data_IF_798357895514
#
_entry.id   IF_798357895514
#
_cell.length_a   1.000
_cell.length_b   1.000
_cell.length_c   1.000
_cell.angle_alpha   90.00
_cell.angle_beta   90.00
_cell.angle_gamma   90.00
#
_symmetry.space_group_name_H-M   'P 1'
#
loop_
_entity.id
_entity.type
_entity.pdbx_description
1 polymer ?
#
# COMPACT_ATOMS: atom_id res chain seq x y z
N UNK A 1 21.87 -12.26 18.48
CA UNK A 1 21.88 -11.13 17.54
C UNK A 1 21.03 -10.07 18.58
N UNK A 2 20.99 -8.77 18.64
CA UNK A 2 20.16 -7.62 18.47
C UNK A 2 19.54 -7.18 17.53
N UNK A 3 18.11 -7.32 17.19
CA UNK A 3 18.00 -7.24 15.78
C UNK A 3 18.06 -6.20 15.70
N UNK A 4 18.91 -5.85 14.53
CA UNK A 4 19.64 -4.95 13.54
C UNK A 4 18.27 -3.82 13.25
N UNK A 5 17.38 -4.12 13.09
CA UNK A 5 16.06 -3.44 12.64
C UNK A 5 15.49 -3.10 13.60
N UNK A 6 15.61 -2.62 14.74
CA UNK A 6 14.87 -2.17 16.04
C UNK A 6 15.52 -0.79 16.80
N UNK A 7 14.71 0.75 16.15
CA UNK A 7 15.95 1.66 16.56
C UNK A 7 15.57 3.22 15.48
N UNK A 8 15.68 4.07 16.22
CA UNK A 8 15.97 5.01 15.06
C UNK A 8 17.05 4.92 13.93
N UNK A 9 17.09 4.88 12.57
CA UNK A 9 17.71 4.27 11.76
C UNK A 9 19.04 4.53 11.73
N UNK A 10 19.66 3.21 12.12
CA UNK A 10 20.53 2.06 12.03
C UNK A 10 21.47 2.82 10.91
N UNK A 11 22.10 3.85 10.69
CA UNK A 11 22.94 3.85 9.24
C UNK A 11 24.01 2.09 9.42
N UNK A 12 23.75 1.76 8.80
CA UNK A 12 24.20 0.25 8.33
C UNK A 12 25.74 0.88 7.76
N UNK A 13 26.57 -0.32 8.31
CA UNK A 13 27.56 -0.04 8.28
C UNK A 13 28.08 -0.99 7.41
N UNK A 14 29.28 -0.85 6.44
CA UNK A 14 29.30 -1.58 5.14
C UNK A 14 29.46 -3.20 5.21
N UNK A 15 29.73 -3.68 6.60
CA UNK A 15 29.54 -5.30 6.53
C UNK A 15 27.80 -5.79 6.94
N UNK A 16 27.04 -4.68 7.59
CA UNK A 16 25.96 -4.84 7.80
C UNK A 16 25.01 -4.83 6.56
N UNK A 17 25.69 -4.02 5.81
CA UNK A 17 24.58 -3.92 4.01
C UNK A 17 24.96 -5.07 2.96
N UNK A 18 26.30 -5.21 3.53
CA UNK A 18 27.05 -6.72 2.13
C UNK A 18 25.97 -7.92 2.91
N UNK A 19 26.09 -8.03 3.84
CA UNK A 19 25.18 -9.49 4.68
C UNK A 19 23.66 -8.99 4.40
N UNK A 20 23.03 -7.77 4.40
CA UNK A 20 21.88 -7.91 3.96
C UNK A 20 21.61 -7.89 2.12
N UNK A 21 22.23 -7.51 1.86
CA UNK A 21 22.31 -7.88 0.20
C UNK A 21 22.71 -9.14 -0.60
N UNK A 22 23.53 -9.86 0.41
CA UNK A 22 24.12 -11.55 0.02
C UNK A 22 22.42 -12.12 0.45
N UNK A 23 22.17 -11.82 1.72
CA UNK A 23 20.35 -12.45 1.83
C UNK A 23 19.92 -12.71 0.64
N UNK A 24 19.19 -10.65 0.66
CA UNK A 24 18.25 -10.92 -0.33
C UNK A 24 18.83 -11.15 -2.32
N UNK A 25 19.85 -11.39 -2.09
CA UNK A 25 20.67 -11.94 -3.55
C UNK A 25 20.07 -13.48 -3.99
N UNK A 26 20.63 -14.00 -1.95
CA UNK A 26 20.29 -15.97 -2.44
C UNK A 26 18.80 -15.99 -1.96
N UNK A 27 18.37 -15.19 -1.70
CA UNK A 27 16.59 -15.54 -1.55
C UNK A 27 15.88 -14.96 -3.57
N UNK A 28 16.08 -14.19 -3.69
CA UNK A 28 16.19 -14.08 -5.05
C UNK A 28 16.60 -15.33 -6.07
N UNK A 29 17.96 -15.65 -5.96
CA UNK A 29 18.18 -16.74 -6.26
C UNK A 29 17.67 -18.20 -6.26
N UNK A 30 17.45 -18.78 -4.83
CA UNK A 30 16.79 -19.48 -4.34
C UNK A 30 15.13 -19.89 -5.16
N UNK A 31 14.30 -18.27 -5.23
CA UNK A 31 13.40 -18.75 -6.42
C UNK A 31 13.51 -18.91 -7.33
N UNK A 32 14.57 -17.95 -8.44
CA UNK A 32 14.33 -18.45 -9.87
C UNK A 32 14.88 -19.97 -9.61
N UNK A 33 15.70 -20.68 -8.79
CA UNK A 33 16.48 -22.06 -9.33
C UNK A 33 15.28 -23.02 -9.07
N UNK A 34 14.46 -22.53 -7.39
CA UNK A 34 14.45 -24.02 -6.79
C UNK A 34 12.67 -24.40 -7.45
N UNK A 35 12.64 -24.07 -8.62
CA UNK A 35 11.21 -24.39 -9.58
C UNK A 35 10.02 -24.71 -8.98
N UNK A 36 9.84 -23.50 -8.11
CA UNK A 36 8.40 -22.79 -7.17
C UNK A 36 7.46 -23.10 -8.23
N UNK A 37 7.48 -23.23 -9.47
CA UNK A 37 6.06 -22.75 -9.87
C UNK A 37 5.78 -23.86 -9.93
N UNK A 38 5.83 -25.31 -10.70
CA UNK A 38 5.87 -26.17 -11.08
C UNK A 38 5.18 -27.02 -9.71
N UNK A 39 5.89 -26.93 -8.38
CA UNK A 39 5.31 -27.00 -7.32
C UNK A 39 4.41 -26.23 -6.74
N UNK A 40 4.23 -24.82 -7.02
CA UNK A 40 3.15 -24.48 -6.26
C UNK A 40 2.09 -24.21 -6.94
N UNK A 41 1.78 -25.01 -8.39
CA UNK A 41 0.74 -24.88 -9.26
C UNK A 41 -0.15 -26.09 -9.10
N UNK A 42 1.30 -27.58 -8.95
CA UNK A 42 0.64 -28.66 -8.46
C UNK A 42 0.18 -28.80 -7.12
N UNK A 43 0.37 -27.97 -6.02
CA UNK A 43 -0.30 -28.23 -4.67
C UNK A 43 -1.69 -28.62 -5.20
N UNK A 44 -1.94 -29.40 -5.32
CA UNK A 44 -3.74 -29.70 -4.42
C UNK A 44 -3.45 -29.54 -3.54
N UNK A 45 -3.60 -27.95 -2.77
CA UNK A 45 -4.09 -27.35 -1.53
C UNK A 45 -5.33 -28.54 -1.26
N UNK A 46 -6.21 -29.08 -0.22
CA UNK A 46 -7.15 -29.78 0.16
C UNK A 46 -8.22 -28.56 0.26
N UNK A 47 -8.18 -27.90 -0.50
CA UNK A 47 -9.39 -26.20 -0.20
C UNK A 47 -10.26 -26.82 -1.29
N UNK A 48 -11.65 -27.42 -0.70
CA UNK A 48 -12.57 -27.84 -1.66
C UNK A 48 -13.25 -26.28 -2.20
N UNK A 49 -12.94 -25.47 -1.57
CA UNK A 49 -13.56 -24.11 -1.93
C UNK A 49 -12.57 -22.90 -1.63
N UNK A 50 -12.90 -21.92 -1.72
CA UNK A 50 -12.51 -20.26 -1.60
C UNK A 50 -12.71 -20.14 -0.01
N UNK A 51 -13.39 -20.02 0.18
CA UNK A 51 -13.70 -19.46 1.69
C UNK A 51 -12.65 -20.28 2.74
N UNK A 52 -12.70 -21.43 2.34
CA UNK A 52 -12.08 -21.96 3.26
C UNK A 52 -9.80 -21.81 3.08
N UNK A 53 -9.53 -21.52 1.86
CA UNK A 53 -8.40 -20.77 1.36
C UNK A 53 -8.48 -19.31 2.40
N UNK A 54 -9.25 -18.34 1.93
CA UNK A 54 -9.39 -17.25 2.45
C UNK A 54 -8.97 -17.64 4.00
N UNK A 55 -10.00 -18.63 4.78
CA UNK A 55 -9.61 -18.42 6.15
C UNK A 55 -8.23 -18.99 6.76
N UNK A 56 -7.62 -20.05 5.86
CA UNK A 56 -6.60 -20.49 6.20
C UNK A 56 -5.68 -19.08 6.12
N UNK A 57 -5.75 -18.34 4.74
CA UNK A 57 -4.61 -17.33 4.26
C UNK A 57 -4.73 -16.16 5.74
N UNK A 58 -6.23 -15.97 6.16
CA UNK A 58 -6.32 -15.11 7.52
C UNK A 58 -5.45 -15.56 8.77
N UNK A 59 -5.62 -17.23 8.63
CA UNK A 59 -4.87 -17.56 9.87
C UNK A 59 -3.51 -16.89 9.87
N UNK A 60 -2.82 -17.49 8.59
CA UNK A 60 -1.28 -16.79 8.85
C UNK A 60 -0.65 -15.61 8.55
N UNK A 61 -2.05 -14.99 7.93
CA UNK A 61 -1.68 -13.10 8.28
C UNK A 61 -1.60 -12.55 9.80
N UNK A 62 -2.86 -13.24 10.38
CA UNK A 62 -3.20 -13.02 11.52
C UNK A 62 -1.76 -13.48 13.00
N UNK A 63 -1.16 -14.57 12.27
CA UNK A 63 0.16 -15.62 12.98
C UNK A 63 0.89 -14.76 12.94
N UNK A 64 1.36 -14.24 12.06
CA UNK A 64 2.63 -13.41 11.43
C UNK A 64 2.73 -11.85 12.31
N UNK A 65 1.79 -11.19 11.66
CA UNK A 65 1.25 -9.97 12.35
C UNK A 65 1.54 -10.24 14.38
N UNK A 66 0.62 -11.17 14.29
CA UNK A 66 0.93 -11.19 16.26
C UNK A 66 2.48 -11.83 16.45
N UNK A 67 2.98 -12.84 15.71
CA UNK A 67 4.51 -12.98 15.78
C UNK A 67 5.38 -11.26 16.12
N UNK A 68 4.85 -10.71 15.31
CA UNK A 68 6.00 -9.26 14.77
C UNK A 68 5.82 -8.42 16.11
N UNK A 69 4.57 -8.50 16.06
CA UNK A 69 4.16 -7.42 17.96
C UNK A 69 4.18 -8.25 18.59
N UNK A 70 4.66 -9.42 19.31
CA UNK A 70 5.23 -10.07 19.98
C UNK A 70 6.77 -9.61 20.49
N UNK A 71 7.20 -9.32 19.22
CA UNK A 71 8.74 -9.04 19.30
C UNK A 71 8.73 -7.04 19.49
N UNK A 72 7.63 -6.53 19.45
CA UNK A 72 7.85 -4.91 19.17
C UNK A 72 7.77 -4.33 18.18
N UNK A 73 7.70 -5.03 17.43
CA UNK A 73 7.22 -4.92 15.96
C UNK A 73 6.04 -4.31 15.61
N UNK A 74 5.70 -3.12 14.94
CA UNK A 74 3.97 -3.10 15.22
C UNK A 74 3.78 -1.70 14.17
N UNK A 75 2.03 -2.13 13.76
CA UNK A 75 2.21 -1.00 12.54
C UNK A 75 1.91 0.79 12.84
N UNK A 76 2.00 0.43 14.42
CA UNK A 76 1.81 1.98 14.87
C UNK A 76 3.38 2.86 14.59
N UNK A 77 3.95 1.85 14.49
CA UNK A 77 5.39 2.44 14.00
C UNK A 77 5.38 3.09 12.63
N UNK A 78 5.06 2.73 12.11
CA UNK A 78 5.23 2.93 10.83
C UNK A 78 5.01 4.18 10.00
N UNK A 79 6.27 4.24 9.10
CA UNK A 79 5.41 5.77 8.65
C UNK A 79 3.69 5.95 8.55
N UNK A 80 3.46 7.56 8.22
CA UNK A 80 2.18 7.96 8.09
C UNK A 80 2.06 7.54 6.43
N UNK A 81 0.75 7.08 6.22
CA UNK A 81 -0.33 6.55 5.13
C UNK A 81 0.35 5.03 4.94
N UNK A 82 1.29 4.58 5.48
CA UNK A 82 1.56 3.18 5.35
C UNK A 82 1.53 2.07 6.50
N UNK A 83 0.35 2.27 7.56
CA UNK A 83 0.07 2.08 9.08
C UNK A 83 -1.41 1.10 9.00
N UNK A 84 -1.39 1.32 9.76
CA UNK A 84 -2.65 0.53 10.56
C UNK A 84 -3.81 0.54 9.70
N UNK A 85 -4.49 1.83 8.83
CA UNK A 85 -5.52 2.11 7.80
C UNK A 85 -5.09 1.33 6.64
N UNK A 86 -3.63 1.59 5.79
CA UNK A 86 -3.45 0.52 4.54
C UNK A 86 -3.51 -0.70 4.64
N UNK A 87 -2.80 -1.55 5.56
CA UNK A 87 -3.10 -2.77 6.22
C UNK A 87 -4.07 -3.10 5.90
N UNK A 88 -5.27 -2.93 6.70
CA UNK A 88 -6.64 -2.96 6.86
C UNK A 88 -7.10 -3.09 5.14
N UNK A 89 -7.16 -2.26 4.53
CA UNK A 89 -7.43 -1.90 3.16
C UNK A 89 -6.78 -3.02 2.11
N UNK A 90 -5.54 -3.42 2.27
CA UNK A 90 -5.09 -4.52 1.37
C UNK A 90 -5.57 -5.50 1.85
N UNK A 91 -5.57 -5.93 3.13
CA UNK A 91 -6.11 -7.23 3.13
C UNK A 91 -7.31 -7.66 2.93
N UNK A 92 -8.47 -6.22 2.97
CA UNK A 92 -9.41 -6.74 2.25
C UNK A 92 -9.62 -6.79 1.25
N UNK A 93 -8.82 -5.90 0.40
CA UNK A 93 -8.46 -5.79 -1.21
C UNK A 93 -8.31 -7.35 -1.39
N UNK A 94 -7.41 -7.89 -0.97
CA UNK A 94 -6.80 -9.31 -1.51
C UNK A 94 -7.85 -10.48 -1.37
N UNK A 95 -8.63 -10.24 0.39
CA UNK A 95 -9.91 -10.91 0.36
C UNK A 95 -10.85 -10.92 -0.95
N UNK A 96 -11.19 -9.60 -1.14
CA UNK A 96 -12.13 -9.45 -2.20
C UNK A 96 -11.61 -9.95 -3.79
N UNK A 97 -10.63 -9.78 -3.81
CA UNK A 97 -9.56 -10.75 -5.10
C UNK A 97 -10.00 -11.62 -5.28
N UNK A 98 -9.66 -12.57 -4.85
CA UNK A 98 -9.53 -13.85 -3.96
C UNK A 98 -11.07 -14.24 -3.90
N UNK A 99 -11.80 -13.74 -3.62
CA UNK A 99 -13.21 -14.56 -3.61
C UNK A 99 -14.10 -14.17 -4.77
N UNK A 100 -13.92 -12.77 -5.57
CA UNK A 100 -14.16 -12.73 -6.94
C UNK A 100 -14.24 -13.10 -8.14
N UNK A 101 -13.11 -14.55 -8.12
CA UNK A 101 -13.01 -15.50 -8.70
C UNK A 101 -11.68 -14.86 -9.86
N UNK A 102 -10.77 -14.45 -9.83
CA UNK A 102 -9.65 -14.30 -10.60
C UNK A 102 -9.66 -15.39 -11.73
N UNK A 103 -9.84 -15.69 -12.77
CA UNK A 103 -9.49 -16.46 -13.65
C UNK A 103 -8.34 -16.06 -14.09
N UNK A 104 -7.19 -17.19 -14.65
CA UNK A 104 -7.03 -18.72 -14.72
C UNK A 104 -5.84 -18.91 -12.78
N UNK A 105 -6.28 -18.32 -12.43
CA UNK A 105 -5.21 -18.82 -11.07
C UNK A 105 -4.99 -19.81 -10.24
N UNK A 106 -4.16 -20.45 -9.99
CA UNK A 106 -3.96 -21.81 -9.39
C UNK A 106 -4.33 -21.69 -7.65
N UNK A 107 -5.36 -22.55 -6.83
CA UNK A 107 -5.38 -22.27 -5.81
C UNK A 107 -3.61 -22.33 -4.40
N UNK A 108 -2.56 -22.88 -4.87
CA UNK A 108 -1.71 -22.29 -4.65
C UNK A 108 -0.97 -21.01 -4.74
N UNK A 109 -1.55 -20.50 -5.74
CA UNK A 109 -0.41 -19.01 -6.57
C UNK A 109 -2.04 -18.23 -5.57
N UNK A 110 -3.68 -18.52 -5.94
CA UNK A 110 -4.39 -17.51 -4.79
C UNK A 110 -4.01 -17.60 -3.63
N UNK A 111 -3.51 -18.56 -2.62
CA UNK A 111 -3.22 -18.59 -1.38
C UNK A 111 -2.19 -17.49 -1.07
N UNK A 112 -1.17 -17.56 -2.21
CA UNK A 112 0.51 -17.09 -1.51
C UNK A 112 0.01 -15.40 -2.15
N UNK A 113 -0.99 -15.37 -3.00
CA UNK A 113 -1.25 -13.83 -3.74
C UNK A 113 -1.83 -13.15 -2.55
N UNK A 114 -2.85 -13.82 -1.93
CA UNK A 114 -3.43 -13.24 -0.61
C UNK A 114 -2.82 -12.96 0.91
N UNK A 115 -1.82 -13.47 0.87
CA UNK A 115 -0.59 -13.49 1.70
C UNK A 115 0.24 -12.22 1.39
N UNK A 116 0.66 -12.04 0.07
CA UNK A 116 1.27 -11.46 -0.38
C UNK A 116 0.81 -9.74 -0.51
N UNK A 117 -0.05 -9.95 -0.74
CA UNK A 117 -1.22 -8.75 -1.01
C UNK A 117 -1.25 -7.85 0.50
N UNK A 118 -1.84 -8.74 1.79
CA UNK A 118 -1.74 -8.12 3.09
C UNK A 118 -0.26 -8.16 3.60
N UNK A 119 0.96 -8.46 3.03
CA UNK A 119 2.05 -8.25 3.95
C UNK A 119 2.94 -7.81 3.42
N UNK A 120 2.35 -7.30 2.04
CA UNK A 120 3.30 -6.57 0.80
C UNK A 120 4.58 -5.60 1.71
N UNK A 121 3.98 -4.41 2.07
CA UNK A 121 4.57 -3.27 3.09
C UNK A 121 4.76 -3.40 4.41
N UNK A 122 4.86 -4.45 5.16
CA UNK A 122 5.33 -5.01 6.53
C UNK A 122 6.81 -4.54 6.38
N UNK A 123 7.59 -4.83 5.61
CA UNK A 123 8.72 -3.67 5.49
C UNK A 123 8.44 -2.25 6.05
N UNK A 124 8.06 -1.72 6.05
CA UNK A 124 7.58 -0.37 6.79
C UNK A 124 7.54 -0.57 8.05
N UNK A 125 7.67 -1.15 8.61
CA UNK A 125 7.46 -1.76 10.08
C UNK A 125 9.15 -1.66 10.81
N UNK A 126 10.46 -1.55 9.91
CA UNK A 126 11.41 -1.85 10.08
C UNK A 126 12.29 -0.85 9.25
N UNK A 127 12.07 -0.47 8.46
CA UNK A 127 12.34 0.71 7.22
C UNK A 127 11.56 1.62 7.19
N UNK A 128 12.09 2.55 6.92
CA UNK A 128 11.02 4.03 6.65
C UNK A 128 10.87 4.01 4.84
N UNK A 129 9.69 4.12 4.90
CA UNK A 129 9.44 4.04 3.16
C UNK A 129 9.86 5.13 3.02
N UNK A 130 9.53 6.30 3.73
CA UNK A 130 10.12 7.54 2.51
C UNK A 130 11.85 7.73 2.50
N UNK A 131 12.69 6.40 2.76
CA UNK A 131 14.06 6.46 2.63
C UNK A 131 14.36 5.39 1.77
N UNK A 132 13.96 4.96 1.00
CA UNK A 132 13.45 3.85 -0.30
C UNK A 132 14.97 4.48 -1.35
N UNK A 133 14.71 5.57 -1.31
CA UNK A 133 16.01 5.91 -2.56
C UNK A 133 16.80 6.41 -1.88
N UNK A 134 17.65 6.20 -0.28
CA UNK A 134 19.00 6.36 -0.06
C UNK A 134 19.36 5.01 0.44
N UNK A 135 18.53 4.09 0.66
CA UNK A 135 18.84 2.70 1.04
C UNK A 135 18.96 1.89 -0.10
N UNK A 136 19.87 0.34 0.44
CA UNK A 136 20.50 -0.31 -0.77
C UNK A 136 19.65 -1.14 -1.02
N UNK A 137 18.02 -1.44 0.10
CA UNK A 137 17.16 -2.24 0.19
C UNK A 137 16.34 -1.76 0.50
N UNK A 138 14.77 -1.20 -0.26
CA UNK A 138 13.57 -0.32 0.00
C UNK A 138 12.79 -1.49 0.92
N UNK A 139 12.14 -0.75 1.25
CA UNK A 139 10.91 -1.51 2.20
C UNK A 139 10.07 -2.72 1.64
N UNK A 140 10.17 -3.37 0.42
CA UNK A 140 9.77 -4.72 -0.05
C UNK A 140 10.55 -5.23 0.01
N UNK A 141 12.01 -4.95 -0.11
CA UNK A 141 13.34 -6.16 0.11
C UNK A 141 13.50 -6.07 1.29
N UNK A 142 13.04 -5.54 2.43
CA UNK A 142 13.27 -5.43 4.01
C UNK A 142 11.63 -6.20 4.48
N UNK A 143 10.98 -6.18 3.40
CA UNK A 143 9.68 -6.92 4.34
C UNK A 143 9.77 -8.35 3.79
N UNK A 144 10.19 -8.60 2.84
CA UNK A 144 11.02 -9.65 2.35
C UNK A 144 11.85 -11.15 3.45
N UNK A 145 12.90 -10.04 3.77
CA UNK A 145 13.66 -9.79 4.54
C UNK A 145 13.33 -10.79 5.77
N UNK A 146 12.72 -9.89 6.38
CA UNK A 146 11.54 -10.03 7.87
C UNK A 146 10.97 -11.09 7.76
N UNK A 147 10.18 -11.70 6.53
CA UNK A 147 9.77 -12.75 6.30
C UNK A 147 10.09 -14.14 6.65
N UNK A 148 11.77 -13.82 6.22
CA UNK A 148 12.63 -14.86 6.00
C UNK A 148 13.29 -15.11 7.52
N UNK A 149 13.23 -13.88 8.08
CA UNK A 149 13.69 -14.17 10.09
C UNK A 149 12.71 -14.58 10.87
N UNK A 150 11.00 -14.46 10.06
CA UNK A 150 10.19 -14.81 10.86
C UNK A 150 10.13 -16.37 10.89
N UNK A 151 10.16 -16.63 9.80
CA UNK A 151 10.01 -18.21 9.17
C UNK A 151 11.31 -19.19 10.33
N UNK A 152 12.58 -18.66 10.08
CA UNK A 152 13.56 -19.52 10.60
C UNK A 152 12.63 -19.76 11.88
N UNK A 153 12.09 -19.34 12.59
CA UNK A 153 11.86 -18.99 13.77
C UNK A 153 9.96 -19.50 14.15
N UNK A 154 9.28 -19.79 13.10
CA UNK A 154 7.96 -20.45 13.08
C UNK A 154 7.43 -20.48 11.57
N UNK A 155 6.68 -21.40 11.08
CA UNK A 155 6.44 -21.91 10.06
C UNK A 155 5.34 -21.57 9.11
N UNK A 156 4.80 -20.98 10.60
CA UNK A 156 3.14 -20.19 10.12
C UNK A 156 1.94 -21.35 9.71
N UNK A 157 2.71 -22.81 9.77
CA UNK A 157 1.71 -23.76 8.98
C UNK A 157 2.04 -23.63 6.84
N UNK A 158 3.04 -22.72 6.90
CA UNK A 158 3.73 -22.33 5.58
C UNK A 158 4.74 -23.26 5.43
N UNK A 159 4.26 -23.89 3.84
CA UNK A 159 5.75 -25.08 3.53
C UNK A 159 6.80 -24.48 2.96
N UNK A 160 7.79 -24.52 2.71
CA UNK A 160 9.13 -24.32 1.98
C UNK A 160 8.64 -23.00 1.37
N UNK A 161 8.13 -23.70 0.00
CA UNK A 161 7.65 -22.93 -1.47
C UNK A 161 7.07 -22.09 -0.65
N UNK A 162 5.86 -22.37 -0.34
CA UNK A 162 4.76 -21.18 0.33
C UNK A 162 5.77 -19.86 0.87
N UNK A 163 6.81 -20.26 2.12
CA UNK A 163 7.31 -18.81 2.12
C UNK A 163 8.30 -18.70 1.27
N UNK A 164 9.35 -19.09 0.58
CA UNK A 164 10.17 -18.16 -0.70
C UNK A 164 9.00 -17.92 -1.71
N UNK A 165 7.84 -18.22 -1.87
CA UNK A 165 7.03 -17.31 -2.87
C UNK A 165 6.39 -16.27 -2.12
N UNK A 166 6.10 -16.63 -0.78
CA UNK A 166 5.55 -15.65 -0.37
C UNK A 166 6.29 -14.18 -0.10
N UNK A 167 7.93 -14.39 0.18
CA UNK A 167 8.88 -13.46 0.23
C UNK A 167 9.00 -12.90 -0.88
N UNK A 168 9.18 -13.82 -2.44
CA UNK A 168 9.52 -13.35 -3.43
C UNK A 168 8.27 -11.97 -3.61
N UNK A 169 7.04 -12.21 -3.46
CA UNK A 169 5.63 -11.68 -3.77
C UNK A 169 6.06 -10.53 -3.06
N UNK A 170 6.49 -10.13 -2.33
CA UNK A 170 6.58 -9.07 -1.08
C UNK A 170 7.54 -8.38 -1.44
N UNK A 171 9.09 -8.98 -2.02
CA UNK A 171 10.17 -8.14 -3.24
C UNK A 171 9.57 -7.83 -4.09
N UNK A 172 8.60 -8.24 -4.79
CA UNK A 172 8.17 -7.95 -6.42
C UNK A 172 7.06 -7.11 -6.44
N UNK A 173 6.33 -6.44 -5.47
CA UNK A 173 5.65 -5.72 -5.55
C UNK A 173 5.23 -4.64 -5.74
N UNK A 174 6.60 -3.91 -5.83
CA UNK A 174 7.09 -2.40 -6.32
C UNK A 174 6.95 -2.23 -7.63
N UNK A 175 7.09 -3.28 -8.89
CA UNK A 175 6.87 -3.27 -10.03
C UNK A 175 7.55 -2.22 -10.35
N UNK A 176 9.78 -2.07 -9.82
CA UNK A 176 10.16 -1.58 -10.71
C UNK A 176 10.75 -2.30 -12.27
N UNK A 177 10.59 -1.60 -12.86
CA UNK A 177 11.08 -1.99 -14.75
C UNK A 177 12.29 -1.31 -15.26
N UNK A 178 12.69 -0.55 -14.20
CA UNK A 178 14.73 -0.20 -14.49
C UNK A 178 15.24 -0.94 -13.28
N UNK A 179 16.44 -1.15 -14.04
CA UNK A 179 17.84 -1.37 -12.89
C UNK A 179 17.70 0.12 -11.96
N UNK A 180 18.05 0.07 -10.99
CA UNK A 180 18.14 0.78 -9.89
C UNK A 180 20.18 0.92 -9.49
N UNK A 181 20.53 1.33 -9.60
CA UNK A 181 21.83 1.67 -8.92
C UNK A 181 21.95 1.98 -7.67
N UNK A 182 22.52 1.69 -6.49
CA UNK A 182 22.96 2.46 -5.32
C UNK A 182 23.73 2.46 -4.71
N UNK A 183 24.47 3.34 -4.11
CA UNK A 183 25.82 3.15 -3.42
C UNK A 183 25.95 3.01 -2.41
N UNK A 184 26.40 2.22 -1.68
CA UNK A 184 26.06 1.28 -0.50
C UNK A 184 27.19 2.40 0.46
N UNK A 185 27.64 2.54 1.90
CA UNK A 185 28.37 2.53 2.65
C UNK A 185 29.57 3.05 2.25
N UNK A 186 30.24 1.78 2.06
CA UNK A 186 31.26 1.41 1.66
C UNK A 186 31.75 2.48 0.18
N UNK A 187 30.64 3.17 -0.34
CA UNK A 187 31.04 3.76 -1.59
C UNK A 187 30.80 2.53 -2.88
N UNK A 188 30.38 1.51 -2.23
CA UNK A 188 30.17 0.40 -3.33
C UNK A 188 28.93 1.03 -3.88
N UNK A 189 29.12 0.69 -5.73
CA UNK A 189 27.47 0.24 -6.51
C UNK A 189 27.27 -1.14 -6.56
N UNK A 190 25.65 -0.98 -6.01
CA UNK A 190 24.92 -2.44 -6.30
C UNK A 190 24.15 -2.23 -6.86
N UNK A 191 23.85 -3.18 -7.94
CA UNK A 191 22.50 -2.90 -9.04
C UNK A 191 21.25 -4.19 -8.69
N UNK A 192 20.30 -3.67 -8.55
CA UNK A 192 19.24 -3.88 -8.31
C UNK A 192 18.21 -4.12 -9.43
N UNK A 193 18.27 -5.07 -10.21
CA UNK A 193 17.31 -5.58 -11.27
C UNK A 193 15.81 -5.45 -11.07
N UNK A 194 14.95 -5.32 -12.32
CA UNK A 194 13.77 -5.86 -12.14
C UNK A 194 12.88 -7.49 -11.56
N UNK A 195 12.40 -7.40 -11.03
CA UNK A 195 12.13 -8.84 -10.11
C UNK A 195 10.96 -9.06 -11.23
N UNK A 196 11.54 -10.04 -11.96
CA UNK A 196 10.51 -11.38 -12.53
C UNK A 196 9.25 -11.47 -12.56
N UNK A 197 8.11 -11.60 -13.22
CA UNK A 197 6.45 -11.47 -13.07
C UNK A 197 5.87 -12.41 -13.31
N UNK A 198 6.50 -13.18 -14.07
CA UNK A 198 5.77 -14.51 -14.91
C UNK A 198 7.49 -15.53 -15.25
N UNK A 199 7.16 -16.83 -15.03
CA UNK A 199 8.16 -17.92 -14.86
C UNK A 199 8.78 -18.02 -16.06
N UNK A 200 7.76 -17.74 -17.24
CA UNK A 200 8.08 -17.48 -19.41
C UNK A 200 7.27 -16.95 -19.55
N UNK A 201 7.42 -16.89 -21.09
CA UNK A 201 6.70 -15.11 -21.38
C UNK A 201 4.98 -15.48 -21.16
N UNK A 202 4.61 -17.14 -21.70
CA UNK A 202 3.29 -17.47 -21.33
C UNK A 202 2.96 -17.51 -20.08
N UNK A 203 3.55 -17.63 -19.40
CA UNK A 203 3.12 -17.91 -17.59
C UNK A 203 3.61 -17.08 -16.58
N UNK A 204 2.63 -16.05 -16.46
CA UNK A 204 2.41 -15.30 -15.38
C UNK A 204 2.71 -15.93 -13.85
N UNK A 205 3.06 -15.07 -13.04
CA UNK A 205 3.35 -15.37 -11.56
C UNK A 205 2.07 -15.10 -11.37
N UNK A 206 0.81 -15.38 -11.04
CA UNK A 206 -0.11 -14.73 -10.29
C UNK A 206 -0.28 -14.36 -9.02
N UNK A 207 0.70 -14.70 -8.25
CA UNK A 207 0.61 -15.12 -6.63
C UNK A 207 1.72 -13.30 -6.78
N UNK A 208 2.53 -12.90 -7.49
CA UNK A 208 2.73 -12.06 -7.52
C UNK A 208 1.83 -10.54 -8.01
N UNK A 209 1.33 -11.04 -9.31
CA UNK A 209 0.22 -10.03 -9.70
C UNK A 209 -1.16 -10.00 -8.85
N UNK A 210 -1.39 -10.90 -8.05
CA UNK A 210 -2.24 -10.53 -6.96
C UNK A 210 -1.99 -9.74 -6.13
N UNK A 211 -0.59 -9.69 -5.55
CA UNK A 211 -0.06 -8.99 -4.49
C UNK A 211 0.10 -7.37 -5.19
N UNK A 212 0.42 -7.48 -6.12
CA UNK A 212 0.71 -5.87 -7.09
C UNK A 212 -1.34 -5.24 -7.08
N UNK A 213 -2.12 -6.28 -7.73
CA UNK A 213 -3.57 -5.86 -7.70
C UNK A 213 -3.81 -5.57 -6.44
N UNK A 214 -3.70 -6.13 -5.31
CA UNK A 214 -4.12 -5.75 -3.74
C UNK A 214 -3.89 -4.15 -3.25
N UNK A 215 -2.30 -4.34 -3.80
CA UNK A 215 -1.69 -2.84 -3.13
C UNK A 215 -2.42 -1.30 -4.28
N UNK A 216 -2.47 -2.07 -5.69
CA UNK A 216 -2.91 -0.83 -6.50
C UNK A 216 -4.38 -0.48 -6.24
N UNK A 217 -5.17 -1.38 -6.57
CA UNK A 217 -6.67 -1.03 -5.77
C UNK A 217 -6.55 -0.15 -4.48
N UNK A 218 -6.02 -0.17 -3.67
CA UNK A 218 -6.24 1.17 -2.90
C UNK A 218 -5.69 2.27 -3.50
N UNK A 219 -4.76 2.39 -5.00
CA UNK A 219 -4.47 3.69 -5.38
C UNK A 219 -5.42 4.75 -6.22
N UNK A 220 -6.74 3.87 -6.43
CA UNK A 220 -7.56 4.90 -7.09
C UNK A 220 -9.17 4.78 -6.04
N UNK A 221 -8.83 4.36 -4.98
CA UNK A 221 -9.86 4.51 -3.90
C UNK A 221 -10.19 5.71 -3.07
N UNK A 222 -11.39 6.17 -2.87
CA UNK A 222 -11.15 7.80 -2.18
C UNK A 222 -10.56 7.83 -1.18
N UNK A 223 -10.02 6.79 -0.10
CA UNK A 223 -9.00 6.67 1.35
C UNK A 223 -7.46 6.90 0.39
N UNK A 224 -7.58 7.12 -0.60
CA UNK A 224 -5.99 7.42 -1.19
C UNK A 224 -6.06 8.96 -1.26
N UNK A 225 -7.24 9.45 -1.99
CA UNK A 225 -6.85 11.38 -1.93
C UNK A 225 -6.03 11.42 0.21
N UNK A 226 -6.32 10.85 0.93
CA UNK A 226 -5.72 10.99 2.63
C UNK A 226 -4.89 10.57 2.44
N UNK A 227 -4.65 9.12 2.23
CA UNK A 227 -3.05 8.35 2.34
C UNK A 227 -1.87 9.06 0.93
N UNK A 228 -1.96 9.42 0.33
CA UNK A 228 -1.40 10.59 -0.35
C UNK A 228 -0.91 11.62 -0.21
N UNK A 229 -1.81 11.93 0.85
CA UNK A 229 -1.97 13.50 1.44
C UNK A 229 -0.73 13.40 2.58
N UNK A 230 -0.76 12.55 3.02
CA UNK A 230 -0.63 11.92 4.81
C UNK A 230 1.12 11.78 4.30
N UNK A 231 1.26 11.56 3.29
CA UNK A 231 2.60 11.24 2.41
C UNK A 231 3.45 12.42 2.72
N UNK A 232 3.32 13.28 2.58
CA UNK A 232 3.86 14.71 2.21
C UNK A 232 3.92 15.13 3.72
N UNK A 233 3.92 14.51 4.83
CA UNK A 233 4.31 15.18 6.35
C UNK A 233 5.18 15.21 6.47
N UNK A 234 6.68 14.90 5.97
CA UNK A 234 7.77 15.10 6.00
C UNK A 234 8.28 15.10 4.22
N UNK A 235 9.80 15.93 4.46
CA UNK A 235 9.87 16.15 2.91
C UNK A 235 10.67 14.95 2.91
N UNK A 236 10.88 14.27 1.56
CA UNK A 236 10.78 12.92 1.40
C UNK A 236 11.27 13.13 -0.42
N UNK A 237 11.62 12.08 -0.99
CA UNK A 237 11.60 11.62 -2.28
C UNK A 237 10.87 10.61 -2.69
N UNK A 238 10.07 11.11 -4.07
CA UNK A 238 8.73 10.27 -4.27
C UNK A 238 9.74 10.29 -6.00
N UNK A 239 9.40 8.58 -6.37
CA UNK A 239 9.48 8.32 -7.70
C UNK A 239 9.32 8.53 -8.56
N UNK A 240 9.69 8.55 -10.05
CA UNK A 240 8.74 8.66 -10.90
C UNK A 240 9.77 7.51 -12.10
N UNK A 241 8.77 7.03 -12.90
CA UNK A 241 9.83 5.87 -14.07
C UNK A 241 10.09 6.73 -14.76
N UNK A 242 10.24 8.12 -15.27
CA UNK A 242 11.20 8.60 -15.93
C UNK A 242 12.51 9.35 -15.28
N UNK A 243 11.97 10.04 -14.45
CA UNK A 243 13.34 10.57 -13.45
C UNK A 243 14.00 10.17 -12.64
N UNK A 244 13.36 8.72 -11.83
CA UNK A 244 14.00 8.64 -10.76
C UNK A 244 13.05 9.06 -9.83
N UNK A 245 13.85 9.15 -8.37
CA UNK A 245 13.99 10.06 -7.51
C UNK A 245 13.66 11.53 -7.47
N UNK A 246 13.02 12.20 -6.79
CA UNK A 246 13.10 13.33 -6.57
C UNK A 246 12.04 14.08 -5.51
N UNK A 247 12.86 15.43 -4.85
CA UNK A 247 12.17 16.10 -3.91
C UNK A 247 10.74 16.49 -4.06
N UNK A 248 9.85 16.48 -3.26
CA UNK A 248 9.31 16.74 -3.23
C UNK A 248 8.49 18.18 -1.91
N UNK A 249 8.29 19.50 -2.53
CA UNK A 249 7.44 20.46 -1.93
C UNK A 249 6.03 20.25 -1.54
N UNK A 250 5.57 20.35 -0.59
CA UNK A 250 4.14 20.47 -0.20
C UNK A 250 3.45 21.68 -0.75
N UNK A 251 3.82 22.68 -0.62
CA UNK A 251 3.50 23.85 -1.88
C UNK A 251 3.04 23.46 -3.08
N UNK A 252 4.14 22.89 -3.60
CA UNK A 252 3.96 23.10 -5.69
C UNK A 252 2.87 21.75 -5.92
N UNK A 253 3.18 20.58 -4.51
CA UNK A 253 2.93 19.12 -4.85
C UNK A 253 0.84 19.57 -4.92
N UNK A 254 0.83 20.46 -3.95
CA UNK A 254 -0.57 20.94 -3.70
C UNK A 254 -1.04 21.84 -5.04
N UNK A 255 -0.59 22.05 -5.73
CA UNK A 255 -1.16 23.35 -7.19
C UNK A 255 -2.23 22.55 -7.40
N UNK A 256 -3.53 23.29 -7.80
CA UNK A 256 -4.48 22.52 -8.10
C UNK A 256 -4.50 22.41 -10.00
N UNK A 257 -3.58 22.18 -10.32
CA UNK A 257 -2.87 21.98 -11.58
C UNK A 257 -2.33 20.48 -11.77
N UNK A 258 -2.21 20.11 -13.20
CA UNK A 258 -1.72 18.55 -13.04
C UNK A 258 -0.01 18.36 -13.00
N UNK A 259 0.46 19.50 -13.21
CA UNK A 259 2.07 19.54 -13.24
C UNK A 259 2.40 21.20 -12.78
N UNK A 260 3.50 20.66 -11.55
CA UNK A 260 4.22 21.87 -10.67
C UNK A 260 4.71 22.80 -11.50
N UNK A 261 5.59 23.59 -10.96
CA UNK A 261 6.26 24.83 -11.57
C UNK A 261 7.74 24.02 -12.72
N UNK A 262 7.69 22.40 -12.08
CA UNK A 262 8.89 21.95 -12.90
C UNK A 262 8.79 21.28 -13.91
N UNK A 263 7.09 20.61 -14.08
CA UNK A 263 6.96 19.90 -15.43
C UNK A 263 6.67 18.43 -13.94
N UNK A 264 6.35 18.62 -13.09
CA UNK A 264 6.54 17.18 -12.57
C UNK A 264 4.94 16.80 -12.37
N UNK A 265 4.48 15.90 -11.68
CA UNK A 265 3.64 15.82 -11.22
C UNK A 265 2.72 15.92 -9.62
N UNK A 266 1.77 16.83 -9.87
CA UNK A 266 1.14 17.51 -8.81
C UNK A 266 0.27 16.12 -7.87
N UNK A 267 -0.51 16.59 -6.90
CA UNK A 267 -1.18 15.41 -6.25
C UNK A 267 -2.43 15.49 -7.49
N UNK A 268 -3.19 16.78 -7.78
CA UNK A 268 -4.04 16.12 -8.80
C UNK A 268 -3.60 15.64 -10.40
N UNK A 269 -2.15 15.68 -10.58
CA UNK A 269 -1.64 14.98 -11.78
C UNK A 269 -1.75 13.54 -11.53
N UNK A 270 -1.23 13.15 -10.32
CA UNK A 270 -1.17 11.59 -10.01
C UNK A 270 -1.84 11.22 -9.82
N UNK A 271 -3.48 11.59 -9.45
CA UNK A 271 -4.83 11.05 -9.68
C UNK A 271 -5.01 10.96 -10.78
N UNK A 272 -4.88 12.25 -11.60
CA UNK A 272 -5.47 11.93 -13.57
C UNK A 272 -4.62 10.76 -13.78
N UNK A 273 -3.51 10.63 -13.77
CA UNK A 273 -2.54 9.65 -14.06
C UNK A 273 -2.90 8.37 -13.78
N UNK A 274 -3.22 8.00 -12.61
CA UNK A 274 -4.12 6.81 -12.51
C UNK A 274 -5.13 6.65 -12.77
N UNK A 275 -6.28 7.19 -12.98
CA UNK A 275 -7.50 7.59 -13.33
C UNK A 275 -7.59 7.14 -14.97
N UNK A 276 -6.39 7.63 -15.61
CA UNK A 276 -5.94 7.56 -17.00
C UNK A 276 -5.27 5.87 -17.53
N UNK A 277 -5.24 5.38 -16.55
CA UNK A 277 -4.27 4.09 -16.80
C UNK A 277 -4.77 2.84 -17.53
N UNK A 278 -4.48 2.86 -18.77
CA UNK A 278 -5.14 1.72 -19.54
C UNK A 278 -4.78 0.56 -19.66
N UNK A 279 -5.64 -0.58 -20.17
CA UNK A 279 -5.77 -1.86 -20.07
C UNK A 279 -3.74 -2.05 -21.16
N UNK A 280 -3.18 -2.92 -20.64
CA UNK A 280 -2.29 -3.49 -21.29
C UNK A 280 -1.19 -2.14 -21.71
N UNK A 281 -0.94 -1.58 -20.56
CA UNK A 281 0.20 -1.02 -19.59
C UNK A 281 0.95 -1.67 -18.99
N UNK A 282 2.58 -1.96 -18.46
CA UNK A 282 2.86 -2.85 -17.97
C UNK A 282 2.24 -3.10 -16.38
N UNK A 283 1.94 -1.96 -15.68
CA UNK A 283 1.02 -2.22 -14.60
C UNK A 283 0.06 -2.86 -14.79
N UNK A 284 -0.88 -3.11 -16.17
CA UNK A 284 -2.30 -3.59 -16.02
C UNK A 284 -2.71 -4.45 -17.01
N UNK A 285 -1.57 -4.90 -17.52
CA UNK A 285 -1.48 -5.94 -19.02
C UNK A 285 -2.21 -7.30 -18.04
N UNK A 286 -2.26 -7.90 -17.07
CA UNK A 286 -2.56 -9.04 -17.20
C UNK A 286 -4.08 -8.69 -15.93
N UNK A 287 -4.66 -7.34 -15.48
CA UNK A 287 -5.87 -7.06 -14.32
C UNK A 287 -7.01 -8.44 -15.13
N UNK A 288 -7.38 -8.90 -14.08
CA UNK A 288 -8.29 -9.79 -13.92
C UNK A 288 -9.55 -8.85 -14.14
N UNK A 289 -10.95 -9.92 -14.70
CA UNK A 289 -12.06 -8.78 -14.99
C UNK A 289 -12.30 -8.10 -13.77
N UNK A 290 -11.68 -9.08 -12.21
CA UNK A 290 -12.59 -8.40 -11.25
C UNK A 290 -11.89 -7.03 -10.86
N UNK A 291 -10.36 -7.46 -10.90
CA UNK A 291 -9.39 -6.12 -10.94
C UNK A 291 -10.02 -5.20 -11.68
N UNK A 292 -9.77 -5.01 -12.89
CA UNK A 292 -10.82 -4.24 -14.04
C UNK A 292 -12.21 -3.44 -13.39
N UNK A 293 -13.12 -4.18 -13.36
CA UNK A 293 -14.29 -3.26 -12.60
C UNK A 293 -14.27 -2.62 -11.25
N UNK A 294 -13.45 -3.35 -10.28
CA UNK A 294 -12.87 -2.36 -8.83
C UNK A 294 -12.26 -1.11 -9.56
N UNK A 295 -11.01 -1.66 -10.13
CA UNK A 295 -10.88 -0.72 -10.77
C UNK A 295 -11.16 0.77 -11.44
N UNK A 296 -12.00 0.39 -12.54
CA UNK A 296 -12.83 1.53 -13.28
C UNK A 296 -13.94 1.86 -12.67
N UNK A 297 -14.53 1.25 -11.46
CA UNK A 297 -15.94 1.96 -10.49
C UNK A 297 -14.72 2.97 -9.39
N UNK A 298 -13.46 2.48 -8.91
CA UNK A 298 -12.29 3.27 -8.32
C UNK A 298 -12.45 4.73 -8.74
N UNK A 299 -11.60 4.42 -10.40
CA UNK A 299 -11.62 5.39 -11.33
C UNK A 299 -12.77 6.40 -11.40
N UNK A 300 -13.61 6.23 -11.48
CA UNK A 300 -14.60 7.13 -11.60
C UNK A 300 -15.03 7.68 -10.10
N UNK A 301 -14.62 7.18 -9.14
CA UNK A 301 -15.03 8.31 -7.82
C UNK A 301 -13.96 9.19 -8.02
N UNK A 302 -12.70 8.60 -8.14
CA UNK A 302 -11.32 9.83 -8.14
C UNK A 302 -11.44 10.57 -9.24
N UNK A 303 -12.15 10.37 -10.28
CA UNK A 303 -12.38 11.64 -11.09
C UNK A 303 -13.62 12.40 -11.25
N UNK A 304 -14.74 12.11 -10.56
CA UNK A 304 -15.68 13.22 -9.54
C UNK A 304 -14.78 14.28 -8.55
N UNK A 305 -13.84 13.72 -7.60
CA UNK A 305 -12.94 14.17 -6.61
C UNK A 305 -12.19 15.12 -7.99
N UNK A 306 -11.06 14.72 -8.59
CA UNK A 306 -10.71 15.80 -9.66
C UNK A 306 -11.28 16.90 -10.36
N UNK A 307 -12.66 16.38 -10.60
CA UNK A 307 -13.15 17.54 -11.21
C UNK A 307 -13.94 18.64 -10.17
N UNK A 308 -14.18 17.97 -9.33
CA UNK A 308 -14.58 18.95 -7.76
C UNK A 308 -13.08 19.61 -7.39
N UNK A 309 -11.93 19.47 -7.81
CA UNK A 309 -10.91 20.66 -7.31
C UNK A 309 -10.63 21.32 -8.82
N UNK A 310 -10.91 20.73 -9.64
CA UNK A 310 -10.72 21.93 -11.22
C UNK A 310 -12.45 23.12 -11.11
N UNK A 311 -13.80 22.50 -10.85
CA UNK A 311 -14.74 23.15 -10.19
C UNK A 311 -14.84 24.52 -9.17
N UNK A 312 -13.85 24.29 -8.66
CA UNK A 312 -13.82 24.36 -7.12
C UNK A 312 -13.76 26.30 -7.07
N UNK A 313 -14.41 26.60 -8.18
CA UNK A 313 -14.78 28.45 -8.05
C UNK A 313 -15.99 29.13 -7.72
N UNK A 314 -16.99 27.89 -6.89
CA UNK A 314 -17.85 28.64 -6.11
C UNK A 314 -17.12 28.59 -4.78
N UNK A 315 -17.96 29.81 -4.14
CA UNK A 315 -17.27 30.51 -2.93
C UNK A 315 -17.77 29.64 -1.78
N UNK A 316 -16.56 28.98 -1.39
CA UNK A 316 -16.87 28.36 0.04
C UNK A 316 -16.54 29.58 1.11
N UNK A 317 -17.69 30.21 1.99
CA UNK A 317 -17.74 30.87 2.77
C UNK A 317 -16.34 30.39 3.93
N UNK A 318 -16.27 31.23 4.73
CA UNK A 318 -14.50 31.19 5.33
C UNK A 318 -15.35 30.49 6.69
N UNK A 319 -16.65 30.37 7.50
CA UNK A 319 -17.44 29.63 8.26
C UNK A 319 -17.05 27.72 7.31
N UNK A 320 -16.80 27.84 6.55
CA UNK A 320 -17.51 26.56 5.85
C UNK A 320 -15.81 25.68 5.83
N UNK A 321 -14.99 26.63 5.37
CA UNK A 321 -13.27 26.30 5.20
C UNK A 321 -13.13 25.54 6.25
N UNK A 322 -13.17 26.00 7.65
CA UNK A 322 -12.91 25.52 8.85
C UNK A 322 -13.32 24.19 9.58
N UNK A 323 -14.88 24.26 9.01
CA UNK A 323 -15.96 23.08 8.92
C UNK A 323 -14.90 21.47 8.21
N UNK A 324 -15.07 21.73 7.14
CA UNK A 324 -14.24 21.01 5.98
C UNK A 324 -12.71 20.54 6.77
N UNK A 325 -12.13 21.53 6.71
CA UNK A 325 -10.36 21.24 7.26
C UNK A 325 -10.64 20.17 8.35
N UNK A 326 -11.24 20.88 9.65
CA UNK A 326 -11.64 19.76 11.08
C UNK A 326 -12.15 18.15 10.61
N UNK A 327 -13.03 18.12 9.55
CA UNK A 327 -13.71 16.85 8.89
C UNK A 327 -12.51 16.33 8.04
N UNK A 328 -11.82 16.93 7.74
CA UNK A 328 -10.72 15.62 7.03
C UNK A 328 -9.70 15.46 8.21
N UNK A 329 -9.32 17.14 8.66
CA UNK A 329 -8.25 16.15 9.83
C UNK A 329 -8.53 14.84 10.78
N UNK A 330 -10.12 14.89 10.99
CA UNK A 330 -10.87 13.33 11.80
C UNK A 330 -11.04 12.54 10.92
N UNK A 331 -11.49 12.83 8.94
CA UNK A 331 -11.32 11.83 8.86
C UNK A 331 -9.53 10.89 8.21
N UNK A 332 -8.88 11.65 8.15
CA UNK A 332 -7.68 11.26 7.60
C UNK A 332 -6.81 10.32 9.25
N UNK A 333 -7.34 10.88 10.28
CA UNK A 333 -7.46 10.05 11.84
C UNK A 333 -7.59 9.20 12.44
N UNK A 334 -9.07 9.05 11.69
CA UNK A 334 -10.11 7.89 12.25
C UNK A 334 -10.40 6.98 11.13
N UNK A 335 -10.02 7.46 10.03
CA UNK A 335 -10.22 6.30 8.61
C UNK A 335 -8.98 6.28 8.05
N UNK A 336 -8.54 6.93 7.55
CA UNK A 336 -7.37 6.84 6.55
C UNK A 336 -5.85 6.14 7.10
N UNK A 337 -5.38 6.87 8.63
CA UNK A 337 -4.48 6.33 9.01
C UNK A 337 -4.61 6.30 10.40
N UNK A 338 -5.35 5.47 11.54
CA UNK A 338 -6.05 5.84 12.79
C UNK A 338 -4.80 5.44 13.78
N UNK A 339 -3.62 5.33 13.52
CA UNK A 339 -2.37 5.47 14.32
C UNK A 339 -2.14 6.81 15.06
N UNK A 340 -1.36 7.05 16.38
CA UNK A 340 -0.76 8.09 16.97
C UNK A 340 -0.32 9.07 15.95
N UNK A 341 1.05 8.20 14.75
CA UNK A 341 1.65 8.94 14.25
C UNK A 341 0.87 9.75 13.14
N UNK A 342 -0.14 8.90 12.64
CA UNK A 342 -1.31 9.30 11.78
C UNK A 342 -1.92 10.53 11.62
N UNK A 343 -2.26 10.80 13.23
CA UNK A 343 -3.00 11.72 13.66
C UNK A 343 -2.07 13.04 13.61
N UNK A 344 -0.81 13.03 13.90
CA UNK A 344 0.03 14.00 14.51
C UNK A 344 0.30 14.33 13.26
N UNK A 345 0.75 13.87 12.03
CA UNK A 345 0.99 13.94 10.33
C UNK A 345 -0.50 14.69 9.79
N UNK A 346 -1.54 14.46 10.00
CA UNK A 346 -2.66 14.99 9.74
C UNK A 346 -2.79 16.42 10.35
N UNK A 347 -2.80 16.67 11.68
CA UNK A 347 -2.62 18.15 12.33
C UNK A 347 -1.46 18.81 11.66
N UNK A 348 -0.43 18.15 11.56
CA UNK A 348 0.73 19.22 10.96
C UNK A 348 0.75 19.35 9.52
N UNK A 349 -0.25 18.66 8.44
CA UNK A 349 -0.38 18.83 7.30
C UNK A 349 -1.78 19.87 7.16
N UNK A 350 -2.26 20.05 7.86
CA UNK A 350 -3.56 21.18 8.23
C UNK A 350 -3.10 22.39 8.10
N UNK A 351 -1.90 22.51 9.24
CA UNK A 351 -1.08 23.92 9.85
C UNK A 351 -0.21 23.98 8.24
N UNK A 352 0.05 23.58 7.30
CA UNK A 352 0.92 23.36 6.30
C UNK A 352 -0.09 24.21 5.33
N UNK A 353 -1.01 23.12 4.84
CA UNK A 353 -2.97 23.94 4.03
C UNK A 353 -2.81 25.18 4.45
N UNK A 354 -2.60 25.42 5.49
CA UNK A 354 -3.62 27.03 6.01
C UNK A 354 -2.78 27.94 5.76
N UNK A 355 -1.01 27.91 5.29
CA UNK A 355 -0.28 28.48 4.97
C UNK A 355 -0.08 28.75 3.50
N UNK A 356 -1.01 27.97 2.87
CA UNK A 356 -1.06 28.20 1.32
C UNK A 356 -2.40 29.66 0.95
N UNK A 357 -1.45 29.71 -0.14
CA UNK A 357 -2.47 30.71 -0.91
C UNK A 357 -4.04 30.06 -1.19
N UNK A 358 -5.31 31.37 -0.83
CA UNK A 358 -6.35 30.80 -1.08
C UNK A 358 -6.67 30.54 -2.86
N UNK A 359 -5.95 30.86 -3.79
CA UNK A 359 -6.33 30.70 -5.10
C UNK A 359 -5.91 28.49 -5.25
N UNK A 360 -4.69 28.23 -4.20
CA UNK A 360 -4.82 26.97 -4.20
C UNK A 360 -5.98 26.27 -3.54
N UNK A 361 -5.76 26.40 -1.90
CA UNK A 361 -6.89 26.30 -0.60
C UNK A 361 -8.20 26.05 -1.38
N UNK A 362 -8.89 26.59 -1.47
CA UNK A 362 -10.00 27.10 -2.16
C UNK A 362 -10.59 25.67 -3.05
N UNK A 363 -10.27 25.64 -4.33
CA UNK A 363 -9.84 24.16 -4.99
C UNK A 363 -10.05 23.27 -4.39
N UNK A 364 -8.93 23.14 -3.50
CA UNK A 364 -8.83 22.08 -2.97
C UNK A 364 -9.99 21.22 -1.63
N UNK A 365 -10.64 22.80 -0.80
CA UNK A 365 -11.41 22.76 -0.04
C UNK A 365 -12.54 21.62 -0.98
N UNK A 366 -13.19 22.00 -2.13
CA UNK A 366 -13.84 21.20 -2.72
C UNK A 366 -13.58 19.53 -3.05
N UNK A 367 -12.32 19.57 -3.39
CA UNK A 367 -11.96 18.10 -3.26
C UNK A 367 -12.10 17.08 -2.22
N UNK A 368 -11.59 17.93 -1.06
CA UNK A 368 -11.58 17.28 0.09
C UNK A 368 -12.98 16.73 0.87
N UNK A 369 -14.06 17.54 0.34
CA UNK A 369 -15.32 17.71 0.69
C UNK A 369 -15.81 16.64 -0.37
N UNK A 370 -15.82 16.75 -1.60
CA UNK A 370 -16.09 15.23 -2.74
C UNK A 370 -15.47 14.15 -1.57
N UNK A 371 -13.98 13.85 -2.19
CA UNK A 371 -13.32 12.86 -1.31
C UNK A 371 -14.23 11.87 -0.37
N UNK A 372 -14.56 12.43 0.83
CA UNK A 372 -15.10 12.32 1.97
C UNK A 372 -16.70 12.09 1.70
N UNK A 373 -17.42 12.53 0.18
CA UNK A 373 -18.48 11.91 0.25
C UNK A 373 -18.14 10.48 -0.58
N UNK A 374 -17.72 10.78 -1.33
CA UNK A 374 -16.96 9.57 -2.04
C UNK A 374 -16.55 8.24 -1.18
N UNK A 375 -16.37 8.43 0.09
CA UNK A 375 -15.54 7.57 0.84
C UNK A 375 -16.85 6.85 1.27
N UNK A 376 -17.79 7.78 1.83
CA UNK A 376 -19.15 7.23 2.29
C UNK A 376 -19.80 6.53 1.29
N UNK A 377 -19.88 6.31 0.14
CA UNK A 377 -20.09 5.21 -0.61
C UNK A 377 -19.65 4.00 -0.72
N UNK A 378 -18.11 4.46 -1.06
CA UNK A 378 -16.89 2.78 -0.99
C UNK A 378 -17.30 2.55 0.45
N UNK A 379 -17.50 3.62 1.04
CA UNK A 379 -17.30 2.24 2.58
C UNK A 379 -18.49 1.48 2.42
N UNK A 380 -19.71 1.78 2.22
CA UNK A 380 -21.01 1.39 2.61
C UNK A 380 -20.67 -0.14 1.41
N UNK A 381 -19.89 -0.13 0.31
CA UNK A 381 -20.01 -1.40 -0.91
C UNK A 381 -19.24 -1.92 0.40
N UNK A 382 -17.90 -1.99 0.43
CA UNK A 382 -17.20 -2.52 1.19
C UNK A 382 -17.51 -3.33 2.44
N UNK A 383 -18.43 -2.22 3.41
CA UNK A 383 -18.86 -3.26 4.61
C UNK A 383 -19.56 -3.50 4.24
N UNK A 384 -20.55 -3.67 3.00
CA UNK A 384 -21.36 -4.55 2.77
C UNK A 384 -20.78 -6.02 2.22
N UNK A 385 -19.35 -5.98 1.62
CA UNK A 385 -18.63 -7.00 1.38
C UNK A 385 -18.26 -7.68 2.66
N UNK A 386 -18.02 -6.73 3.29
CA UNK A 386 -17.14 -7.48 5.24
C UNK A 386 -17.99 -8.48 5.68
N UNK A 387 -19.77 -7.70 5.21
CA UNK A 387 -21.26 -8.29 5.95
C UNK A 387 -21.36 -9.97 5.65
N UNK A 388 -20.30 -10.10 4.18
CA UNK A 388 -20.31 -12.00 3.69
C UNK A 388 -19.18 -12.39 4.30
N UNK A 389 -18.42 -11.80 5.08
CA UNK A 389 -17.25 -12.62 5.59
C UNK A 389 -17.18 -13.04 6.78
N UNK A 390 -16.48 -14.16 7.52
CA UNK A 390 -16.50 -14.73 8.82
C UNK A 390 -16.35 -13.88 10.04
N UNK A 391 -16.54 -13.44 10.96
CA UNK A 391 -16.27 -12.30 12.14
C UNK A 391 -14.62 -12.45 12.46
N UNK A 392 -14.35 -13.93 12.61
CA UNK A 392 -13.13 -14.12 12.67
C UNK A 392 -12.06 -13.59 11.62
N UNK A 393 -12.72 -13.09 10.28
CA UNK A 393 -11.49 -12.68 9.15
C UNK A 393 -11.53 -11.07 9.65
N UNK A 394 -12.44 -10.58 10.98
CA UNK A 394 -12.28 -9.54 10.45
C UNK A 394 -11.62 -8.57 11.59
N UNK A 395 -10.81 -9.44 12.63
CA UNK A 395 -9.74 -8.68 13.55
C UNK A 395 -8.31 -9.10 12.80
N UNK A 396 -7.64 -7.92 12.92
CA UNK A 396 -5.75 -7.97 12.34
C UNK A 396 -4.89 -7.54 13.71
N UNK A 397 -4.16 -8.50 14.63
CA UNK A 397 -3.90 -8.25 16.26
C UNK A 397 -2.86 -7.22 15.55
N UNK A 398 -3.33 -5.73 17.09
CA UNK A 398 -2.38 -4.62 16.89
C UNK A 398 -3.06 -3.86 16.21
N UNK A 399 -3.78 -4.07 15.10
CA UNK A 399 -4.66 -2.86 14.13
C UNK A 399 -5.52 -2.59 14.18
N UNK A 400 -6.88 -3.86 14.35
CA UNK A 400 -7.97 -3.44 15.08
C UNK A 400 -8.68 -4.63 15.61
N UNK A 401 -9.05 -4.99 16.58
CA UNK A 401 -10.40 -6.29 16.61
C UNK A 401 -11.64 -6.18 16.03
N UNK A 402 -12.23 -4.96 15.10
CA UNK A 402 -12.67 -5.49 13.88
C UNK A 402 -12.30 -4.12 13.40
N UNK A 403 -12.23 -5.02 12.06
CA UNK A 403 -11.43 -3.72 10.50
C UNK A 403 -12.72 -2.95 9.84
N UNK A 404 -14.18 -2.96 10.46
CA UNK A 404 -15.49 -2.40 9.95
C UNK A 404 -15.51 -1.49 10.77
N UNK A 405 -14.62 -0.91 11.92
CA UNK A 405 -14.05 0.22 12.82
C UNK A 405 -13.21 1.12 11.89
N UNK A 406 -12.32 0.56 11.42
CA UNK A 406 -11.78 1.37 10.40
C UNK A 406 -12.39 1.62 9.29
N UNK A 407 -12.80 0.77 8.43
CA UNK A 407 -13.69 1.34 7.17
C UNK A 407 -14.52 2.03 7.37
N UNK A 408 -15.76 2.14 8.95
CA UNK A 408 -16.91 2.84 8.78
C UNK A 408 -17.01 4.14 9.08
N UNK A 409 -17.25 4.76 7.80
CA UNK A 409 -17.69 6.79 8.31
C UNK A 409 -17.78 7.00 9.96
N UNK A 410 -16.82 8.17 10.56
CA UNK A 410 -17.67 8.55 12.06
C UNK A 410 -18.03 9.48 12.14
N UNK A 411 -18.83 9.20 12.33
CA UNK A 411 -20.23 10.41 12.61
C UNK A 411 -19.71 11.90 13.16
N UNK A 412 -18.37 12.00 13.71
CA UNK A 412 -17.81 13.44 14.15
C UNK A 412 -17.57 14.25 13.04
N UNK A 413 -16.77 13.34 11.81
CA UNK A 413 -16.46 14.12 10.26
C UNK A 413 -17.82 14.23 9.47
N UNK A 414 -18.65 13.45 9.45
CA UNK A 414 -19.64 13.17 8.68
C UNK A 414 -20.72 14.23 8.91
N UNK A 415 -20.88 14.53 10.32
CA UNK A 415 -22.32 15.73 10.74
C UNK A 415 -21.37 17.17 10.22
N UNK A 416 -19.92 16.89 10.43
CA UNK A 416 -19.50 18.34 9.53
C UNK A 416 -19.24 18.93 8.14
N UNK A 417 -20.05 17.41 7.35
CA UNK A 417 -20.15 17.91 5.94
C UNK A 417 -21.72 18.19 5.73
N UNK A 418 -23.06 18.04 7.01
CA UNK A 418 -23.90 17.98 6.27
C UNK A 418 -24.61 19.67 6.66
N UNK A 419 -23.09 20.44 6.74
CA UNK A 419 -23.77 21.95 7.17
C UNK A 419 -23.04 22.70 6.17
#
# INVERSE_FOLDING_TARGET
>A
MKPLLLGPPVQLDDEAERVLWAKMQALRQCFLYANCAPVLRGKKLSLQNKAELAGQAVGVVQGIIHFLLSRGISFENADPAHGAGHLARDFLGALRLALGKPAPITPGELFVGVLGGALHDIGCLVGFRYRDADMLLGHAEMGALLLQEAFASKSFGLDGVEQLCLGYAVAAHTHYLRLRKVTGAGGRTYVLEPYPDSFNEDQPMWFVWLTRWADRLELLCPPYVGRHWLTMFASHQDFDQRAGFYEKSFGEHMRPTLKDSQGRPTMLGRFSMLCDAKQNQPYNRLDSRVMVGLRESNSQRMAKIITAVFGGGQEIGNGREEKILLAWELFLGGNVEPTEIGRQAAATLIGNFRALSQKTRRPWLAGFACAMREYILWAQETLAFMGGLNEKWLALPGVSNDLREIIRPKKEWVDLLRV
#
